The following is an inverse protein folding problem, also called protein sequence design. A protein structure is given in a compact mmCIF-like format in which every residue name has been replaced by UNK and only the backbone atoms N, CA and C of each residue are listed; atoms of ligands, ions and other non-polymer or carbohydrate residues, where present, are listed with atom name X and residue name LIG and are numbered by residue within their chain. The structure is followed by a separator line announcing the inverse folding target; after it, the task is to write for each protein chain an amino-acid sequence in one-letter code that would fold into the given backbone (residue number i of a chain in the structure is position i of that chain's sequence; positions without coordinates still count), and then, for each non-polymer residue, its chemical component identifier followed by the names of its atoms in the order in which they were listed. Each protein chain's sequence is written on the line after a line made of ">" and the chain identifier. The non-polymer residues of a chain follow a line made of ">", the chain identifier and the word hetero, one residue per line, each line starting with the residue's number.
data_IF_738012419458
#
_entry.id   IF_738012419458
#
_cell.length_a   1.000
_cell.length_b   1.000
_cell.length_c   1.000
_cell.angle_alpha   90.00
_cell.angle_beta   90.00
_cell.angle_gamma   90.00
#
_symmetry.space_group_name_H-M   'P 1'
#
loop_
_entity.id
_entity.type
_entity.pdbx_description
1 polymer ?
#
# COMPACT_ATOMS: atom_id res chain seq x y z
N UNK A 1 18.33 -17.86 -12.57
CA UNK A 1 18.44 -16.03 -12.05
C UNK A 1 16.93 -15.52 -11.69
N UNK A 2 16.75 -15.47 -10.83
CA UNK A 2 16.12 -15.48 -10.01
C UNK A 2 15.47 -13.99 -10.12
N UNK A 3 14.13 -13.61 -9.87
CA UNK A 3 13.47 -12.04 -10.46
C UNK A 3 14.06 -11.32 -10.06
N UNK A 4 14.76 -10.99 -8.78
CA UNK A 4 15.60 -10.09 -8.09
C UNK A 4 16.47 -9.62 -8.66
N UNK A 5 17.40 -10.69 -8.99
CA UNK A 5 18.96 -10.77 -9.35
C UNK A 5 18.27 -9.80 -11.21
N UNK A 6 17.43 -10.02 -11.66
CA UNK A 6 16.98 -9.40 -12.76
C UNK A 6 16.58 -8.14 -12.72
N UNK A 7 16.05 -7.94 -11.50
CA UNK A 7 15.65 -6.00 -11.21
C UNK A 7 16.60 -5.66 -10.93
N UNK A 8 17.92 -5.92 -10.35
CA UNK A 8 18.95 -5.45 -10.19
C UNK A 8 20.11 -5.05 -11.46
N UNK A 9 20.07 -6.01 -12.30
CA UNK A 9 20.77 -6.31 -13.42
C UNK A 9 19.78 -4.77 -14.18
N UNK A 10 18.50 -4.83 -14.36
CA UNK A 10 18.01 -3.77 -14.57
C UNK A 10 18.42 -2.14 -14.21
N UNK A 11 17.95 -2.18 -13.13
CA UNK A 11 18.47 -0.95 -12.49
C UNK A 11 19.84 -0.25 -12.49
N UNK A 12 20.95 -1.34 -12.51
CA UNK A 12 22.73 -1.21 -13.16
C UNK A 12 22.37 -0.63 -14.43
N UNK A 13 21.44 -1.23 -15.48
CA UNK A 13 21.73 -0.90 -16.77
C UNK A 13 21.03 0.54 -16.95
N UNK A 14 19.55 0.99 -15.94
CA UNK A 14 19.17 1.93 -16.22
C UNK A 14 20.23 3.16 -15.61
N UNK A 15 21.28 2.88 -14.58
CA UNK A 15 22.55 4.08 -14.26
C UNK A 15 23.19 4.01 -15.16
N UNK A 16 23.94 3.02 -15.86
CA UNK A 16 24.68 3.21 -16.77
C UNK A 16 24.83 3.59 -18.67
N UNK A 17 23.44 3.30 -19.11
CA UNK A 17 22.65 3.99 -20.23
C UNK A 17 22.20 5.65 -19.88
N UNK A 18 22.54 5.61 -21.12
CA UNK A 18 22.24 7.17 -21.52
C UNK A 18 20.80 7.27 -22.19
N UNK A 19 19.68 6.80 -21.36
CA UNK A 19 18.47 6.87 -21.95
C UNK A 19 17.84 7.85 -21.73
N UNK A 20 17.22 8.30 -23.08
CA UNK A 20 16.55 9.40 -22.96
C UNK A 20 15.73 9.08 -21.74
N UNK A 21 14.78 10.98 -21.54
CA UNK A 21 13.90 10.68 -20.05
C UNK A 21 12.74 10.38 -19.93
N UNK A 22 12.23 10.26 -20.69
CA UNK A 22 11.34 9.33 -21.26
C UNK A 22 11.08 7.83 -20.62
N UNK A 23 11.90 7.47 -21.50
CA UNK A 23 12.23 6.04 -21.47
C UNK A 23 12.78 5.59 -20.32
N UNK A 24 13.86 6.55 -19.43
CA UNK A 24 13.98 6.29 -18.02
C UNK A 24 12.85 6.01 -17.22
N UNK A 25 11.44 7.10 -17.13
CA UNK A 25 10.58 7.78 -16.57
C UNK A 25 9.74 5.97 -16.65
N UNK A 26 9.36 5.36 -17.80
CA UNK A 26 8.75 4.21 -18.66
C UNK A 26 9.29 3.14 -17.61
N UNK A 27 10.81 2.79 -18.05
CA UNK A 27 11.49 1.76 -16.92
C UNK A 27 11.30 1.40 -15.19
N UNK A 28 11.85 3.31 -14.80
CA UNK A 28 11.52 3.01 -13.47
C UNK A 28 10.21 3.05 -13.07
N UNK A 29 9.14 3.41 -13.59
CA UNK A 29 7.37 3.21 -13.12
C UNK A 29 7.26 1.42 -13.69
N UNK A 30 7.66 0.59 -14.02
CA UNK A 30 7.80 -0.71 -14.26
C UNK A 30 8.49 -1.36 -13.37
N UNK A 31 9.69 -0.39 -13.04
CA UNK A 31 10.41 -1.20 -11.40
C UNK A 31 9.31 -1.71 -10.65
N UNK A 32 9.10 -0.24 -10.50
CA UNK A 32 8.60 0.09 -9.10
C UNK A 32 7.59 -0.77 -8.94
N UNK A 33 6.49 -1.02 -10.00
CA UNK A 33 5.42 -2.09 -9.55
C UNK A 33 5.59 -3.51 -9.69
N UNK A 34 7.05 -3.61 -10.13
CA UNK A 34 8.15 -5.40 -9.87
C UNK A 34 8.17 -5.63 -8.62
N UNK A 35 8.48 -4.92 -7.95
CA UNK A 35 9.46 -4.17 -6.67
C UNK A 35 8.10 -4.24 -5.75
N UNK A 36 6.96 -4.11 -6.05
CA UNK A 36 5.64 -3.77 -5.56
C UNK A 36 4.88 -5.02 -5.29
N UNK A 37 4.96 -5.64 -6.48
CA UNK A 37 4.62 -6.86 -6.55
C UNK A 37 5.09 -8.05 -5.37
N UNK A 38 6.70 -8.18 -5.65
CA UNK A 38 7.61 -8.92 -4.48
C UNK A 38 6.93 -8.67 -3.67
N UNK A 39 7.25 -7.04 -2.86
CA UNK A 39 6.43 -7.12 -1.68
C UNK A 39 5.35 -7.42 -1.58
N UNK A 40 4.21 -7.69 -1.88
CA UNK A 40 3.01 -8.44 -1.44
C UNK A 40 3.16 -9.77 -1.70
N UNK A 41 3.67 -10.26 -2.49
CA UNK A 41 4.18 -11.89 -2.15
C UNK A 41 4.78 -11.91 -0.96
N UNK A 42 6.34 -11.63 -0.83
CA UNK A 42 6.91 -11.88 0.13
C UNK A 42 5.97 -12.01 1.41
N UNK A 43 5.39 -10.84 1.65
CA UNK A 43 4.51 -10.37 2.69
C UNK A 43 3.08 -11.36 2.98
N UNK A 44 2.69 -11.61 2.12
CA UNK A 44 1.19 -12.48 2.16
C UNK A 44 1.77 -13.83 1.94
N UNK A 45 2.40 -14.42 1.39
CA UNK A 45 2.55 -15.75 0.36
C UNK A 45 3.72 -16.48 1.44
N UNK A 46 5.06 -15.59 1.75
CA UNK A 46 6.25 -16.40 2.43
C UNK A 46 6.17 -15.38 3.73
N UNK A 47 5.25 -14.39 4.14
CA UNK A 47 5.38 -14.42 5.82
C UNK A 47 6.72 -13.60 6.07
N UNK A 48 7.18 -12.89 5.30
CA UNK A 48 8.69 -12.73 5.35
C UNK A 48 8.44 -10.51 5.32
N UNK A 49 7.91 -10.12 6.54
CA UNK A 49 7.51 -8.60 6.36
C UNK A 49 8.77 -7.82 6.17
N UNK A 50 9.62 -8.30 6.85
CA UNK A 50 10.94 -7.49 6.66
C UNK A 50 11.46 -7.25 5.23
N UNK A 51 11.69 -7.98 4.26
CA UNK A 51 11.40 -8.33 2.99
C UNK A 51 10.67 -7.32 2.36
N UNK A 52 9.45 -7.38 2.41
CA UNK A 52 8.57 -6.82 1.75
C UNK A 52 8.90 -4.98 2.28
N UNK A 53 9.14 -4.78 3.23
CA UNK A 53 9.40 -3.45 3.68
C UNK A 53 10.66 -2.90 2.46
N UNK A 54 11.59 -3.56 2.45
CA UNK A 54 12.73 -3.79 1.89
C UNK A 54 12.70 -3.20 -0.01
N UNK A 55 11.68 -4.28 -0.40
CA UNK A 55 11.13 -3.83 -1.68
C UNK A 55 10.09 -2.59 -1.93
N UNK A 56 9.51 -2.61 -0.78
CA UNK A 56 8.70 -1.29 -1.27
C UNK A 56 9.78 -0.04 -0.94
N UNK A 57 10.53 0.09 0.02
CA UNK A 57 11.78 0.84 0.09
C UNK A 57 12.25 1.53 -1.08
N UNK A 58 13.05 -0.02 -2.26
CA UNK A 58 13.50 0.52 -3.27
C UNK A 58 12.30 0.93 -4.00
N UNK A 59 11.11 0.33 -4.24
CA UNK A 59 9.91 1.07 -5.03
C UNK A 59 9.81 2.80 -5.28
N UNK A 60 9.96 2.97 -3.73
CA UNK A 60 9.27 4.00 -3.14
C UNK A 60 11.09 5.19 -3.85
N UNK A 61 11.95 4.75 -3.49
CA UNK A 61 13.03 5.42 -4.29
C UNK A 61 12.83 5.27 -5.80
N UNK A 62 12.08 4.94 -6.42
CA UNK A 62 12.12 4.94 -8.11
C UNK A 62 10.99 5.93 -8.16
N UNK A 63 10.31 5.91 -7.12
CA UNK A 63 8.65 7.05 -7.99
C UNK A 63 8.55 7.20 -6.28
N UNK A 64 8.90 8.90 -5.74
CA UNK A 64 8.09 9.38 -4.88
C UNK A 64 6.91 9.87 -5.07
N UNK A 65 5.84 9.18 -4.93
CA UNK A 65 4.54 10.02 -5.31
C UNK A 65 3.50 9.10 -3.73
N UNK A 66 2.29 9.88 -3.85
CA UNK A 66 1.63 10.04 -2.57
C UNK A 66 1.24 7.97 -2.42
N UNK A 67 0.85 7.45 -3.59
CA UNK A 67 1.10 6.28 -3.66
C UNK A 67 2.05 5.22 -2.74
N UNK A 68 2.83 5.35 -3.92
CA UNK A 68 4.53 4.82 -2.63
C UNK A 68 4.84 5.26 -1.56
N UNK A 69 4.16 6.60 -1.35
CA UNK A 69 4.39 6.87 0.47
C UNK A 69 3.86 5.94 1.13
N UNK A 70 2.26 5.78 0.83
CA UNK A 70 1.30 5.36 0.97
C UNK A 70 1.42 3.26 1.30
N UNK A 71 1.78 2.89 0.37
CA UNK A 71 2.28 1.80 0.28
C UNK A 71 3.53 1.65 0.95
N UNK A 72 4.37 2.48 1.45
CA UNK A 72 5.85 2.28 2.49
C UNK A 72 5.36 2.66 3.69
N UNK A 73 4.28 3.35 3.64
CA UNK A 73 4.03 3.40 5.39
C UNK A 73 3.03 2.35 5.84
N UNK A 74 1.94 2.31 5.01
CA UNK A 74 1.32 0.72 5.33
C UNK A 74 2.30 -0.37 5.94
N UNK A 75 3.62 -0.76 4.93
CA UNK A 75 4.78 -2.03 4.98
C UNK A 75 5.32 -1.66 6.81
N UNK A 76 5.66 -0.29 6.84
CA UNK A 76 6.64 0.21 7.69
C UNK A 76 5.18 -0.34 9.27
N UNK A 77 4.10 0.58 8.98
CA UNK A 77 3.13 -0.06 10.40
C UNK A 77 3.05 -1.22 10.52
N UNK A 78 2.89 -2.49 9.58
CA UNK A 78 2.83 -4.17 9.99
C UNK A 78 4.01 -4.09 10.92
N UNK A 79 5.51 -3.97 10.05
CA UNK A 79 6.88 -3.84 10.59
C UNK A 79 6.72 -3.39 12.23
N UNK A 80 6.31 -2.52 12.76
CA UNK A 80 5.79 -1.77 14.40
C UNK A 80 6.57 -0.50 13.90
N UNK A 81 6.67 0.18 13.15
CA UNK A 81 7.85 1.03 12.61
C UNK A 81 7.28 2.45 12.66
N UNK A 82 5.88 2.92 13.35
CA UNK A 82 4.72 3.52 13.44
C UNK A 82 5.21 4.86 13.31
N UNK A 83 6.60 5.77 13.69
CA UNK A 83 6.80 6.96 13.90
C UNK A 83 7.05 7.39 12.17
N UNK A 84 7.76 6.16 12.10
CA UNK A 84 8.23 6.30 10.70
C UNK A 84 7.17 6.58 9.45
N UNK A 85 5.81 5.75 9.51
CA UNK A 85 4.69 5.42 8.94
C UNK A 85 3.51 6.60 9.40
N UNK A 86 3.81 7.31 10.41
CA UNK A 86 2.89 8.55 10.74
C UNK A 86 3.86 9.79 9.84
N UNK A 87 5.34 9.63 9.67
CA UNK A 87 6.15 10.57 8.78
C UNK A 87 5.59 10.87 7.39
N UNK A 88 5.60 9.27 6.73
CA UNK A 88 4.76 9.55 5.37
C UNK A 88 3.98 9.87 5.04
N UNK A 89 2.67 9.34 6.15
CA UNK A 89 1.54 9.59 6.05
C UNK A 89 1.26 11.06 5.85
N UNK A 90 1.66 11.93 6.79
CA UNK A 90 1.66 13.30 6.69
C UNK A 90 2.02 14.35 4.89
N UNK A 91 2.53 13.36 4.17
CA UNK A 91 3.38 13.46 3.17
C UNK A 91 2.05 12.78 1.61
N UNK A 92 1.44 12.08 2.04
CA UNK A 92 0.36 11.21 1.40
C UNK A 92 -0.74 12.78 1.40
N UNK A 93 -1.10 12.56 -0.30
CA UNK A 93 -2.11 13.42 -0.69
C UNK A 93 -3.06 12.53 -0.78
N UNK A 94 -4.46 12.69 -0.11
CA UNK A 94 -5.18 11.37 -0.60
C UNK A 94 -5.98 11.93 -1.39
N UNK A 95 -6.12 10.87 -2.42
CA UNK A 95 -7.19 10.30 -3.61
C UNK A 95 -8.60 9.49 -3.34
N UNK A 96 -9.48 9.40 -4.22
CA UNK A 96 -10.25 8.31 -4.25
C UNK A 96 -9.80 6.61 -4.36
N UNK A 97 -8.64 6.72 -4.85
CA UNK A 97 -7.87 5.63 -4.73
C UNK A 97 -7.29 4.85 -3.97
N UNK A 98 -6.61 6.01 -2.79
CA UNK A 98 -6.24 5.73 -1.62
C UNK A 98 -6.77 5.45 -0.70
N UNK A 99 -8.20 5.44 -0.57
CA UNK A 99 -9.01 6.02 0.68
C UNK A 99 -8.69 3.91 1.38
N UNK A 100 -9.03 3.21 0.38
CA UNK A 100 -9.11 2.06 1.46
C UNK A 100 -7.50 1.82 2.21
N UNK A 101 -6.27 2.17 1.60
CA UNK A 101 -5.55 2.12 1.95
C UNK A 101 -4.94 2.57 3.25
N UNK A 102 -5.30 4.21 2.99
CA UNK A 102 -5.11 4.95 4.12
C UNK A 102 -6.11 4.56 5.22
N UNK A 103 -7.16 4.03 5.26
CA UNK A 103 -7.85 3.01 5.85
C UNK A 103 -7.39 2.14 6.69
N UNK A 104 -6.77 1.19 6.35
CA UNK A 104 -5.45 0.31 6.14
C UNK A 104 -4.17 0.43 7.24
N UNK A 105 -3.75 1.82 7.01
CA UNK A 105 -2.34 2.20 7.34
C UNK A 105 -3.22 3.14 8.90
N UNK A 106 -4.16 3.16 8.96
CA UNK A 106 -4.57 4.22 9.97
C UNK A 106 -4.91 2.89 11.03
N UNK A 107 -5.19 2.00 11.10
CA UNK A 107 -6.04 1.01 12.00
C UNK A 107 -4.41 -0.26 12.00
N UNK A 108 -3.46 -0.34 11.30
CA UNK A 108 -2.09 -0.99 11.69
C UNK A 108 -1.47 -0.10 12.97
N UNK A 109 -2.12 1.27 12.87
CA UNK A 109 -1.05 2.60 13.86
C UNK A 109 -2.01 2.71 14.94
N UNK A 110 -3.42 1.50 15.03
CA UNK A 110 -4.16 1.91 16.70
C UNK A 110 -5.02 3.34 16.20
N UNK A 111 -5.12 4.11 14.96
CA UNK A 111 -6.23 4.88 14.81
C UNK A 111 -7.40 4.51 14.47
N UNK A 112 -7.90 4.51 15.32
CA UNK A 112 -9.33 3.47 14.72
C UNK A 112 -10.34 4.71 14.39
N UNK A 113 -10.38 5.92 14.86
CA UNK A 113 -11.07 6.53 14.60
C UNK A 113 -10.65 7.34 12.51
N UNK A 114 -9.44 7.77 12.47
CA UNK A 114 -9.24 7.85 11.18
C UNK A 114 -9.35 6.86 10.66
N UNK A 115 -9.32 6.04 11.18
CA UNK A 115 -9.08 4.38 9.88
C UNK A 115 -10.75 4.32 9.52
N UNK A 116 -11.79 4.13 10.57
CA UNK A 116 -13.22 4.41 9.97
C UNK A 116 -13.38 5.26 9.17
N UNK A 117 -13.28 6.69 9.43
CA UNK A 117 -13.31 8.06 8.97
C UNK A 117 -13.02 7.42 6.91
N UNK A 118 -11.93 6.85 7.18
CA UNK A 118 -10.88 6.75 5.68
C UNK A 118 -11.90 5.63 5.19
N UNK A 119 -12.19 4.33 5.95
CA UNK A 119 -13.09 3.20 5.77
C UNK A 119 -14.59 3.86 5.06
N UNK A 120 -15.23 4.60 5.94
CA UNK A 120 -16.12 5.30 5.25
C UNK A 120 -15.97 6.30 3.58
N UNK A 121 -15.41 7.01 3.59
CA UNK A 121 -14.93 7.67 2.19
C UNK A 121 -14.24 6.83 1.17
N UNK A 122 -14.18 5.63 1.60
CA UNK A 122 -13.94 4.59 0.44
C UNK A 122 -15.11 3.10 0.19
N UNK A 123 -16.17 3.53 0.39
CA UNK A 123 -17.59 2.76 0.50
C UNK A 123 -18.67 3.89 0.10
N UNK A 124 -18.56 5.29 0.00
CA UNK A 124 -19.57 6.26 -0.03
C UNK A 124 -19.81 6.05 -1.60
N UNK A 125 -18.34 6.02 -2.26
CA UNK A 125 -18.98 6.01 -3.87
C UNK A 125 -19.38 4.85 -4.21
N UNK A 126 -19.77 3.73 -3.38
CA UNK A 126 -19.86 2.75 -4.06
C UNK A 126 -21.43 2.28 -3.89
N UNK A 127 -21.62 3.40 -3.31
CA UNK A 127 -23.25 3.38 -2.50
C UNK A 127 -24.57 3.04 -3.72
N UNK A 128 -24.11 3.68 -4.77
CA UNK A 128 -25.21 3.83 -6.20
C UNK A 128 -24.75 2.06 -6.89
N UNK A 129 -23.89 1.01 -6.32
CA UNK A 129 -23.93 0.00 -6.61
C UNK A 129 -23.39 -0.98 -6.06
N UNK A 130 -24.90 -2.09 -5.76
CA UNK A 130 -24.60 -2.57 -4.77
C UNK A 130 -24.27 -3.92 -4.27
N UNK A 131 -23.71 -4.19 -6.03
CA UNK A 131 -22.36 -5.58 -5.87
C UNK A 131 -21.51 -4.95 -5.59
N UNK A 132 -20.60 -3.85 -6.03
CA UNK A 132 -19.64 -3.51 -6.26
C UNK A 132 -19.63 -3.29 -4.22
N UNK A 133 -20.44 -2.34 -3.24
CA UNK A 133 -20.32 -1.76 -2.23
C UNK A 133 -20.46 -3.77 -1.60
N UNK A 134 -21.36 -4.03 -2.17
CA UNK A 134 -20.72 -5.69 -0.79
C UNK A 134 -19.89 -6.39 -1.46
N UNK A 135 -19.11 -6.64 -2.33
CA UNK A 135 -17.85 -7.15 -2.21
C UNK A 135 -16.51 -6.19 -1.67
N UNK A 136 -16.74 -5.02 -1.87
CA UNK A 136 -15.68 -4.07 -1.10
C UNK A 136 -15.97 -4.26 0.66
N UNK A 137 -17.33 -4.16 1.41
CA UNK A 137 -17.56 -4.61 2.62
C UNK A 137 -17.26 -5.99 3.00
N UNK A 138 -17.26 -6.88 2.22
CA UNK A 138 -16.74 -8.44 2.50
C UNK A 138 -15.09 -8.55 2.16
N UNK A 139 -14.78 -7.88 1.60
CA UNK A 139 -13.29 -7.39 1.66
C UNK A 139 -12.53 -6.98 3.05
N UNK A 140 -13.51 -5.95 3.23
CA UNK A 140 -13.06 -5.19 4.28
C UNK A 140 -13.27 -5.52 6.09
N UNK A 141 -14.30 -6.51 5.80
CA UNK A 141 -14.80 -7.98 6.86
C UNK A 141 -13.73 -8.77 6.94
N UNK A 142 -12.55 -9.22 5.83
CA UNK A 142 -12.00 -10.14 5.82
C UNK A 142 -10.42 -9.63 6.43
N UNK A 143 -10.17 -8.32 5.89
CA UNK A 143 -8.49 -7.89 5.79
C UNK A 143 -8.45 -7.95 7.24
N UNK A 144 -6.71 -8.66 7.03
CA UNK A 144 -6.06 -8.92 8.59
C UNK A 144 -5.46 -7.45 8.54
N UNK A 145 -5.21 -6.43 7.62
CA UNK A 145 -4.92 -5.18 8.47
C UNK A 145 -5.95 -4.63 9.15
N UNK A 146 -7.28 -4.74 9.13
CA UNK A 146 -8.96 -4.08 9.65
C UNK A 146 -8.69 -4.64 10.67
N UNK A 147 -7.87 -5.58 11.52
CA UNK A 147 -8.42 -6.69 12.47
C UNK A 147 -8.61 -6.20 13.74
N UNK A 148 -7.72 -4.80 14.07
CA UNK A 148 -7.89 -4.52 15.11
C UNK A 148 -9.17 -3.76 15.63
N UNK A 149 -9.91 -3.15 14.00
CA UNK A 149 -11.44 -2.80 14.22
C UNK A 149 -12.65 -3.59 14.11
N UNK A 150 -12.36 -5.21 14.12
CA UNK A 150 -13.48 -5.98 14.08
C UNK A 150 -14.69 -5.86 15.35
N UNK A 151 -13.80 -5.41 16.31
CA UNK A 151 -15.04 -5.35 17.71
C UNK A 151 -15.24 -3.98 17.97
N UNK A 152 -15.16 -2.92 17.37
CA UNK A 152 -15.76 -1.59 17.16
C UNK A 152 -17.06 -1.70 16.21
N UNK A 153 -18.21 -1.46 16.97
CA UNK A 153 -19.87 -1.60 16.85
C UNK A 153 -19.97 -0.87 15.09
N UNK A 154 -18.88 0.35 15.00
CA UNK A 154 -19.23 1.59 14.33
C UNK A 154 -18.28 0.69 12.71
N UNK A 155 -17.19 -0.52 13.04
CA UNK A 155 -16.69 -0.68 11.71
C UNK A 155 -17.87 -2.22 11.54
N UNK A 156 -18.59 -2.50 12.29
CA UNK A 156 -19.64 -3.91 12.41
C UNK A 156 -20.78 -2.88 11.38
N UNK A 157 -21.04 -1.67 11.83
CA UNK A 157 -21.98 -1.26 10.83
C UNK A 157 -21.66 -0.84 9.02
N UNK A 158 -20.10 -0.81 9.12
CA UNK A 158 -19.77 -0.31 7.67
C UNK A 158 -19.73 -1.21 7.05
N UNK A 159 -19.70 -2.62 7.65
CA UNK A 159 -19.39 -3.88 6.52
C UNK A 159 -20.75 -4.74 6.44
N UNK A 160 -21.72 -4.56 7.43
CA UNK A 160 -22.61 -4.95 7.21
C UNK A 160 -23.86 -4.71 6.33
#
# INVERSE_FOLDING_TARGET
>A
ISAVERIEDLLGTIEQRDMGPAVREQVEALLAEALTSLAVNSNVKLGRPDEAVAWVERAHALRDDSWSRLLLACYRARAGRADEARALLRRVRPSPSLHYNLACTHALLGETDAALAWLERDLDPLSSSPGALRRQKDWAAQDPDLASLRDDSRFKALVE
#
